data_IF_072635194281
#
_entry.id   IF_072635194281
#
_cell.length_a   1.000
_cell.length_b   1.000
_cell.length_c   1.000
_cell.angle_alpha   90.00
_cell.angle_beta   90.00
_cell.angle_gamma   90.00
#
_symmetry.space_group_name_H-M   'P 1'
#
loop_
_entity.id
_entity.type
_entity.pdbx_description
1 polymer ?
#
# COMPACT_ATOMS: atom_id res chain seq x y z
N UNK A 1 -14.04 -11.57 5.73
CA UNK A 1 -13.01 -12.55 6.41
C UNK A 1 -12.21 -11.88 6.61
N UNK A 2 -11.53 -12.32 8.12
CA UNK A 2 -10.18 -11.30 8.69
C UNK A 2 -8.93 -12.48 8.22
N UNK A 3 -8.28 -11.71 7.73
CA UNK A 3 -7.20 -12.38 7.20
C UNK A 3 -6.15 -12.60 8.07
N UNK A 4 -4.59 -13.58 8.11
CA UNK A 4 -4.30 -13.59 8.65
C UNK A 4 -2.67 -12.93 8.61
N UNK A 5 -1.90 -12.80 9.49
CA UNK A 5 -0.36 -12.09 9.27
C UNK A 5 -0.12 -12.99 8.24
N UNK A 6 1.10 -12.82 7.34
CA UNK A 6 1.90 -13.68 6.45
C UNK A 6 0.78 -13.66 5.01
N UNK A 7 -0.39 -13.28 5.13
CA UNK A 7 -1.21 -13.23 4.15
C UNK A 7 -0.60 -12.09 3.18
N UNK A 8 -0.84 -12.05 1.82
CA UNK A 8 -0.74 -11.27 0.76
C UNK A 8 -1.23 -10.75 -0.49
N UNK A 9 -2.09 -9.45 -0.98
CA UNK A 9 -2.72 -9.57 -1.99
C UNK A 9 -2.12 -8.77 -2.69
N UNK A 10 -2.28 -8.94 -4.33
CA UNK A 10 -1.65 -8.47 -5.66
C UNK A 10 -2.50 -7.22 -6.40
N UNK A 11 -2.19 -6.16 -6.38
CA UNK A 11 -2.64 -4.81 -7.23
C UNK A 11 -2.20 -5.08 -8.47
N UNK A 12 -2.64 -5.01 -9.43
CA UNK A 12 -2.16 -4.42 -11.03
C UNK A 12 -2.41 -3.26 -11.53
N UNK A 13 -2.07 -2.34 -11.44
CA UNK A 13 -2.01 -0.87 -12.30
C UNK A 13 -1.20 -0.41 -13.88
N UNK A 14 -1.58 0.36 -14.21
CA UNK A 14 -1.18 0.78 -15.70
C UNK A 14 -0.73 2.10 -14.87
N UNK A 15 0.90 2.35 -15.28
CA UNK A 15 1.40 3.70 -15.33
C UNK A 15 1.27 4.70 -16.34
N UNK A 16 0.60 6.01 -16.96
CA UNK A 16 0.99 6.34 -18.11
C UNK A 16 1.97 6.90 -18.14
N UNK A 17 2.46 7.00 -17.17
CA UNK A 17 4.23 8.06 -17.55
C UNK A 17 5.25 7.70 -16.64
N UNK A 18 6.29 7.86 -17.10
CA UNK A 18 7.31 7.36 -16.09
C UNK A 18 7.55 8.66 -15.16
N UNK A 19 7.15 8.79 -13.63
CA UNK A 19 7.80 9.74 -12.88
C UNK A 19 7.73 9.20 -11.64
N UNK A 20 7.74 9.94 -10.47
CA UNK A 20 7.55 10.07 -9.61
C UNK A 20 5.96 9.92 -8.66
N UNK A 21 5.67 9.30 -7.54
CA UNK A 21 4.63 9.07 -7.67
C UNK A 21 4.60 8.91 -6.20
N UNK A 22 2.90 9.48 -5.10
CA UNK A 22 2.74 9.09 -4.33
C UNK A 22 1.65 8.06 -4.06
N UNK A 23 1.83 6.88 -3.35
CA UNK A 23 1.08 5.64 -3.29
C UNK A 23 0.26 5.76 -2.23
N UNK A 24 -1.29 6.24 -1.72
CA UNK A 24 -1.92 5.82 -0.51
C UNK A 24 -2.95 4.76 -0.72
N UNK A 25 -2.97 4.44 0.76
CA UNK A 25 -3.57 3.15 0.89
C UNK A 25 -4.92 3.43 2.42
N UNK A 26 -5.81 3.58 1.80
CA UNK A 26 -7.09 3.80 2.83
C UNK A 26 -7.28 2.78 3.82
N UNK A 27 -6.96 2.59 4.83
CA UNK A 27 -7.02 1.69 6.11
C UNK A 27 -9.13 1.35 6.23
N UNK A 28 -9.61 0.20 5.85
CA UNK A 28 -10.80 0.14 6.37
C UNK A 28 -11.17 0.19 7.40
N UNK A 29 -12.43 0.55 8.07
CA UNK A 29 -12.60 0.96 9.43
C UNK A 29 -12.71 0.09 10.38
N UNK A 30 -11.37 -1.13 10.56
CA UNK A 30 -11.50 -2.60 11.69
C UNK A 30 -10.11 -2.17 12.49
N UNK A 31 -10.50 -2.56 13.76
CA UNK A 31 -9.36 -2.16 14.68
C UNK A 31 -8.74 -0.85 14.82
N UNK A 32 -9.37 0.38 14.49
CA UNK A 32 -8.46 1.52 13.96
C UNK A 32 -7.55 1.99 15.23
N UNK A 33 -7.85 1.48 16.64
CA UNK A 33 -7.26 1.96 17.99
C UNK A 33 -5.73 0.94 17.72
N UNK A 34 -5.45 0.73 16.61
CA UNK A 34 -4.15 -0.27 16.59
C UNK A 34 -3.49 0.62 15.40
N UNK A 35 -2.06 0.78 15.40
CA UNK A 35 -1.37 0.89 14.57
C UNK A 35 -0.88 -0.20 13.34
N UNK A 36 -0.49 0.18 12.06
CA UNK A 36 -0.52 -0.85 11.37
C UNK A 36 0.85 -0.37 10.58
N UNK A 37 1.33 -1.87 10.16
CA UNK A 37 2.69 -1.73 9.16
C UNK A 37 2.39 -2.99 8.23
N UNK A 38 2.40 -2.44 6.60
CA UNK A 38 2.26 -3.57 5.59
C UNK A 38 3.34 -3.05 4.88
N UNK A 39 4.14 -4.13 4.58
CA UNK A 39 5.60 -4.43 3.91
C UNK A 39 5.15 -4.56 2.32
N UNK A 40 5.44 -3.32 1.71
CA UNK A 40 5.35 -3.29 -0.27
C UNK A 40 6.35 -3.30 -1.23
N UNK A 41 5.54 -4.46 -2.04
CA UNK A 41 7.20 -4.67 -3.21
C UNK A 41 6.05 -4.08 -4.14
N UNK A 42 7.12 -4.03 -5.03
CA UNK A 42 6.45 -3.29 -6.46
C UNK A 42 7.20 -3.97 -7.17
N UNK A 43 6.92 -4.85 -8.24
CA UNK A 43 7.58 -5.86 -8.97
C UNK A 43 8.65 -6.76 -8.84
N UNK A 44 8.10 -6.83 -7.13
CA UNK A 44 8.59 -8.18 -6.52
C UNK A 44 9.74 -7.58 -5.76
N UNK A 45 10.26 -6.38 -5.57
CA UNK A 45 11.28 -5.29 -5.25
C UNK A 45 10.90 -4.64 -4.06
N UNK A 46 11.59 -4.73 -2.71
CA UNK A 46 10.90 -3.82 -1.56
C UNK A 46 11.10 -2.68 -1.76
N UNK A 47 9.93 -1.75 -1.79
CA UNK A 47 10.02 -0.59 -1.91
C UNK A 47 9.70 0.31 -0.43
N UNK A 48 9.21 -0.03 0.24
CA UNK A 48 8.88 0.34 1.83
C UNK A 48 7.71 -0.06 2.53
N UNK A 49 7.18 0.55 3.85
CA UNK A 49 6.65 0.12 4.62
C UNK A 49 5.24 1.19 4.67
N UNK A 50 3.93 0.58 4.33
CA UNK A 50 2.74 1.60 4.66
C UNK A 50 2.95 1.39 6.02
N UNK A 51 3.13 3.04 7.01
CA UNK A 51 2.89 2.74 8.19
C UNK A 51 1.67 3.73 8.26
N UNK A 52 0.86 3.33 9.54
CA UNK A 52 -0.24 4.32 9.99
C UNK A 52 -0.41 4.39 11.57
N UNK A 53 -0.92 5.11 12.33
CA UNK A 53 -0.66 5.08 13.61
C UNK A 53 -2.31 4.69 14.12
N UNK A 54 -2.50 4.56 15.51
CA UNK A 54 -3.85 4.30 15.93
C UNK A 54 -4.54 5.41 15.17
N UNK A 55 -5.87 5.38 15.18
CA UNK A 55 -6.50 6.30 14.80
C UNK A 55 -6.37 7.13 13.16
N UNK A 56 -5.51 6.70 12.34
CA UNK A 56 -4.89 7.50 10.88
C UNK A 56 -5.80 6.08 10.45
N UNK A 57 -6.56 6.83 9.16
CA UNK A 57 -6.59 6.29 8.31
C UNK A 57 -6.27 6.37 6.65
N UNK A 58 -5.11 6.82 6.88
CA UNK A 58 -4.54 6.72 6.02
C UNK A 58 -3.04 6.16 5.71
N UNK A 59 -2.25 5.30 5.23
CA UNK A 59 -0.77 5.43 5.28
C UNK A 59 -0.48 5.86 3.97
N UNK A 60 0.72 6.67 4.09
CA UNK A 60 1.75 6.97 2.81
C UNK A 60 2.82 6.48 2.11
N UNK A 61 3.10 5.90 0.91
CA UNK A 61 3.95 5.79 0.26
C UNK A 61 4.47 6.78 -0.73
N UNK A 62 5.58 7.75 -0.37
CA UNK A 62 6.22 9.03 -1.00
C UNK A 62 7.29 8.57 -1.82
N UNK A 63 7.72 9.30 -3.36
CA UNK A 63 8.52 9.63 -3.55
C UNK A 63 9.22 7.99 -4.64
N UNK A 64 8.10 7.22 -4.97
CA UNK A 64 8.17 6.29 -5.35
C UNK A 64 8.28 6.63 -6.89
N UNK A 65 9.32 6.05 -7.49
CA UNK A 65 9.48 6.12 -8.82
C UNK A 65 9.24 4.68 -9.97
N UNK A 66 8.07 5.31 -10.65
CA UNK A 66 7.46 4.18 -11.50
C UNK A 66 7.96 4.58 -12.82
N UNK A 67 8.27 3.36 -13.48
CA UNK A 67 8.17 3.67 -15.08
C UNK A 67 7.03 3.57 -16.04
N UNK A 68 6.22 4.16 -17.20
CA UNK A 68 5.01 3.82 -17.99
C UNK A 68 5.01 2.38 -18.05
N UNK A 69 4.04 2.00 -17.78
CA UNK A 69 3.50 0.29 -18.03
C UNK A 69 2.85 -0.08 -17.54
N UNK A 70 2.71 -1.89 -17.19
CA UNK A 70 2.06 -2.20 -15.86
C UNK A 70 2.84 -2.59 -15.40
N UNK A 71 2.64 -2.62 -13.80
CA UNK A 71 3.17 -2.07 -12.49
C UNK A 71 1.89 -3.23 -11.45
N UNK A 72 3.38 -4.28 -10.72
CA UNK A 72 2.32 -5.03 -9.53
C UNK A 72 2.94 -4.58 -8.35
N UNK A 73 1.79 -4.19 -7.79
CA UNK A 73 1.99 -4.09 -6.17
C UNK A 73 1.50 -5.48 -5.56
N UNK A 74 2.69 -5.81 -4.40
CA UNK A 74 2.55 -6.59 -3.78
C UNK A 74 2.35 -6.30 -2.54
N UNK A 75 1.17 -6.00 -1.35
CA UNK A 75 1.24 -5.82 -0.11
C UNK A 75 1.22 -6.72 1.18
N UNK A 76 2.32 -7.46 1.70
CA UNK A 76 2.48 -8.10 2.79
C UNK A 76 1.90 -7.56 3.90
N UNK A 77 0.92 -8.61 4.83
CA UNK A 77 0.59 -8.32 6.19
C UNK A 77 1.86 -9.00 6.55
N UNK A 78 2.68 -7.47 7.35
CA UNK A 78 3.28 -7.67 8.62
C UNK A 78 2.90 -7.29 9.74
N UNK A 79 2.14 -8.30 10.50
CA UNK A 79 1.51 -7.85 11.94
C UNK A 79 0.10 -7.15 11.35
N UNK A 80 -0.44 -7.20 10.29
CA UNK A 80 -1.62 -6.22 10.20
C UNK A 80 -3.13 -6.71 10.41
N UNK A 81 -3.84 -5.98 11.23
CA UNK A 81 -4.98 -6.59 10.95
C UNK A 81 -5.69 -5.43 10.28
N UNK A 82 -6.90 -5.68 9.41
CA UNK A 82 -7.95 -4.63 8.36
C UNK A 82 -6.78 -3.90 7.57
N UNK A 83 -6.22 -4.50 7.01
CA UNK A 83 -5.31 -3.94 6.02
C UNK A 83 -5.39 -4.09 4.37
N UNK A 84 -6.54 -4.58 4.24
CA UNK A 84 -6.98 -4.81 2.53
C UNK A 84 -8.19 -3.43 2.50
N UNK A 85 -7.34 -2.06 1.82
CA UNK A 85 -8.05 -1.76 1.39
C UNK A 85 -9.00 -1.95 0.09
N UNK A 86 -10.35 -1.35 0.05
CA UNK A 86 -11.08 -1.42 -0.81
C UNK A 86 -10.29 -0.59 -2.54
N UNK A 87 -9.65 -0.33 -2.09
CA UNK A 87 -8.90 0.89 -3.36
C UNK A 87 -7.49 1.37 -3.40
N UNK A 88 -6.33 1.65 -4.17
CA UNK A 88 -5.40 1.89 -3.92
C UNK A 88 -5.24 3.24 -5.00
N UNK A 89 -5.11 4.62 -4.40
CA UNK A 89 -5.08 5.42 -5.00
C UNK A 89 -3.58 5.50 -5.83
N UNK A 90 -3.16 5.92 -6.57
CA UNK A 90 -1.71 6.52 -7.55
C UNK A 90 -1.82 8.01 -8.23
N UNK A 91 -0.91 8.89 -6.97
CA UNK A 91 -1.17 10.33 -7.58
C UNK A 91 0.07 11.18 -7.72
N UNK A 92 0.26 11.69 -8.87
CA UNK A 92 1.25 12.78 -9.09
C UNK A 92 2.27 13.61 -7.82
N UNK A 93 3.24 13.46 -7.62
CA UNK A 93 3.98 13.83 -6.71
C UNK A 93 4.13 15.71 -7.06
N UNK A 94 3.75 16.51 -5.94
CA UNK A 94 3.85 17.83 -6.50
C UNK A 94 5.18 18.22 -7.06
#
# INVERSE_FOLDING_TARGET
RSREAGEWVNYSFDVKEGREYQVTLTRQQYRMEWPMRGLVLLDGKYTGDWEAGAGNRLAVLSKIRLPQGRHRLTLISACTYGVWPEAIEVAKSR
#
